data_IF_431361623351
#
_entry.id   IF_431361623351
#
_cell.length_a   1.000
_cell.length_b   1.000
_cell.length_c   1.000
_cell.angle_alpha   90.00
_cell.angle_beta   90.00
_cell.angle_gamma   90.00
#
_symmetry.space_group_name_H-M   'P 1'
#
loop_
_entity.id
_entity.type
_entity.pdbx_description
1 polymer ?
#
# COMPACT_ATOMS: atom_id res chain seq x y z
N UNK A 1 -8.04 -7.40 15.28
CA UNK A 1 -8.48 -6.42 15.08
C UNK A 1 -8.03 -6.16 13.68
N UNK A 2 -8.98 -5.83 12.48
CA UNK A 2 -8.67 -5.43 10.85
C UNK A 2 -8.23 -4.73 10.75
N UNK A 3 -7.30 -4.50 10.02
CA UNK A 3 -5.83 -3.59 9.68
C UNK A 3 -7.10 -2.16 8.72
N UNK A 4 -6.55 -0.60 8.71
CA UNK A 4 -7.56 0.06 8.43
C UNK A 4 -6.15 0.45 6.98
N UNK A 5 -6.77 0.36 5.79
CA UNK A 5 -5.88 0.73 4.75
C UNK A 5 -6.29 2.36 4.79
N UNK A 6 -5.09 3.03 4.02
CA UNK A 6 -4.97 4.84 3.57
C UNK A 6 -4.94 4.84 2.49
N UNK A 7 -5.63 5.23 1.16
CA UNK A 7 -4.93 5.36 -0.02
C UNK A 7 -4.84 6.77 -0.19
N UNK A 8 -3.22 7.08 -0.70
CA UNK A 8 -3.21 8.37 -1.26
C UNK A 8 -3.94 8.59 -2.21
N UNK A 9 -3.01 10.07 -3.06
CA UNK A 9 -3.84 10.70 -4.32
C UNK A 9 -3.32 10.00 -5.31
N UNK A 10 -3.20 8.83 -5.54
CA UNK A 10 -2.09 7.95 -6.89
C UNK A 10 -2.80 6.54 -6.93
N UNK A 11 -3.70 6.41 -6.27
CA UNK A 11 -4.70 5.45 -6.57
C UNK A 11 -5.93 5.72 -7.50
N UNK A 12 -6.53 7.24 -7.52
CA UNK A 12 -7.50 7.28 -7.99
C UNK A 12 -9.19 6.86 -6.96
N UNK A 13 -10.25 7.12 -7.80
CA UNK A 13 -11.48 6.73 -7.10
C UNK A 13 -11.73 5.28 -6.98
N UNK A 14 -11.50 4.76 -7.95
CA UNK A 14 -11.77 2.83 -8.36
C UNK A 14 -10.91 2.33 -7.59
N UNK A 15 -10.08 2.21 -7.24
CA UNK A 15 -9.34 1.45 -6.08
C UNK A 15 -9.63 1.48 -4.77
N UNK A 16 -10.28 2.54 -3.70
CA UNK A 16 -10.33 2.44 -2.12
C UNK A 16 -11.48 1.76 -2.67
N UNK A 17 -12.78 2.17 -3.81
CA UNK A 17 -14.15 2.00 -4.16
C UNK A 17 -13.80 0.21 -4.38
N UNK A 18 -13.28 -0.31 -4.82
CA UNK A 18 -13.36 -2.06 -4.87
C UNK A 18 -13.05 -2.50 -3.76
N UNK A 19 -11.54 -2.22 -2.86
CA UNK A 19 -11.19 -2.46 -1.82
C UNK A 19 -12.83 -2.53 -0.70
N UNK A 20 -13.59 -1.33 -0.17
CA UNK A 20 -14.72 -1.12 0.08
C UNK A 20 -15.65 -2.17 -0.20
N UNK A 21 -15.98 -2.36 -1.25
CA UNK A 21 -17.10 -3.48 -1.93
C UNK A 21 -16.54 -4.94 -1.60
N UNK A 22 -15.24 -5.33 -1.51
CA UNK A 22 -14.65 -6.25 -1.14
C UNK A 22 -14.71 -6.23 0.74
N UNK A 23 -15.29 -5.29 1.18
CA UNK A 23 -15.27 -5.52 3.04
C UNK A 23 -14.01 -4.88 3.64
N UNK A 24 -13.21 -4.33 3.22
CA UNK A 24 -12.16 -3.77 3.53
C UNK A 24 -12.38 -2.39 4.31
N UNK A 25 -11.60 -1.89 5.15
CA UNK A 25 -11.90 -0.98 5.75
C UNK A 25 -10.72 0.07 5.24
N UNK A 26 -11.23 0.73 4.36
CA UNK A 26 -10.39 1.89 3.42
C UNK A 26 -10.51 2.86 4.04
N UNK A 27 -9.37 4.07 4.09
CA UNK A 27 -9.81 5.60 4.06
C UNK A 27 -9.07 6.19 3.20
N UNK A 28 -9.86 7.36 2.28
CA UNK A 28 -9.06 8.17 1.49
C UNK A 28 -8.46 9.35 1.77
N UNK A 29 -7.61 9.96 1.16
CA UNK A 29 -6.37 11.00 1.53
C UNK A 29 -7.39 12.13 1.31
N UNK A 30 -8.23 12.67 0.48
CA UNK A 30 -9.64 13.22 0.30
C UNK A 30 -10.35 13.71 0.83
N UNK A 31 -10.55 12.54 1.67
CA UNK A 31 -11.66 12.35 3.39
C UNK A 31 -11.19 12.96 4.37
N UNK A 32 -9.94 12.93 4.76
CA UNK A 32 -8.90 13.56 5.85
C UNK A 32 -8.45 14.79 5.52
N UNK A 33 -7.64 14.95 4.23
CA UNK A 33 -6.71 15.69 4.30
C UNK A 33 -7.09 17.15 2.93
N UNK A 34 -7.11 18.30 3.02
CA UNK A 34 -7.05 19.30 1.71
C UNK A 34 -5.94 18.29 0.66
N UNK A 35 -6.40 18.91 -0.62
CA UNK A 35 -5.54 18.08 -1.78
C UNK A 35 -4.26 18.36 -2.12
N UNK A 36 -3.60 19.80 -1.41
CA UNK A 36 -2.45 20.34 -1.37
C UNK A 36 -1.51 19.98 0.10
N UNK A 37 -2.11 19.11 0.91
CA UNK A 37 -1.46 18.96 2.00
C UNK A 37 -0.40 17.65 1.62
N UNK A 38 1.00 18.53 2.51
CA UNK A 38 2.16 17.94 2.53
C UNK A 38 2.09 16.07 2.76
N UNK A 39 3.37 15.33 2.08
CA UNK A 39 3.26 14.26 2.59
C UNK A 39 3.95 14.36 3.93
N UNK A 40 4.57 14.49 4.50
CA UNK A 40 4.95 14.58 6.21
C UNK A 40 3.78 14.59 7.05
N UNK A 41 3.38 15.38 6.68
CA UNK A 41 1.63 16.06 7.49
C UNK A 41 0.81 15.01 7.25
N UNK A 42 0.67 14.52 5.91
CA UNK A 42 -0.37 13.03 6.00
C UNK A 42 -0.04 11.86 7.11
N UNK A 43 1.74 11.54 6.12
CA UNK A 43 2.55 10.48 7.05
C UNK A 43 2.56 10.49 8.35
N UNK A 44 2.82 11.46 8.99
CA UNK A 44 2.71 11.95 10.55
C UNK A 44 0.87 11.07 11.02
N UNK A 45 0.13 11.67 10.65
CA UNK A 45 -1.62 11.90 11.14
C UNK A 45 -1.51 10.15 10.68
N UNK A 46 -1.63 9.25 9.72
CA UNK A 46 -1.99 8.04 9.53
C UNK A 46 -0.70 7.22 10.38
N UNK A 47 0.82 7.56 10.69
CA UNK A 47 1.24 6.64 11.44
C UNK A 47 0.94 6.65 12.89
N UNK A 48 0.32 8.01 13.65
CA UNK A 48 -0.32 7.94 15.20
C UNK A 48 -1.55 7.12 15.09
N UNK A 49 -2.60 6.85 13.50
CA UNK A 49 -3.70 6.11 13.67
C UNK A 49 -3.30 4.59 13.51
N UNK A 50 -2.01 4.46 13.05
CA UNK A 50 -1.73 2.77 12.86
C UNK A 50 -2.58 2.13 11.69
N UNK A 51 -3.09 3.30 10.39
CA UNK A 51 -3.21 2.62 9.11
C UNK A 51 -2.34 2.40 8.40
N UNK A 52 -2.50 1.62 7.22
CA UNK A 52 -1.32 1.43 6.55
C UNK A 52 -2.00 1.66 5.23
N UNK A 53 -0.83 2.37 4.97
CA UNK A 53 -0.66 3.12 3.55
C UNK A 53 -0.61 2.30 2.39
N UNK A 54 -1.51 2.88 1.26
CA UNK A 54 -1.22 2.17 -0.15
C UNK A 54 -0.99 2.97 -0.80
N UNK A 55 0.35 2.51 -1.86
CA UNK A 55 0.89 3.82 -2.43
C UNK A 55 1.14 2.77 -4.26
N UNK A 56 0.58 3.83 -5.24
CA UNK A 56 1.27 3.30 -6.37
C UNK A 56 2.66 4.10 -6.76
N UNK A 57 3.40 5.31 -6.04
CA UNK A 57 4.19 5.99 -6.75
C UNK A 57 5.43 5.38 -5.90
N UNK A 58 6.24 4.34 -6.84
CA UNK A 58 7.19 3.78 -6.37
C UNK A 58 8.79 4.25 -6.37
N UNK A 59 8.18 6.02 -6.64
CA UNK A 59 9.57 7.18 -6.43
C UNK A 59 9.66 7.09 -5.00
N UNK A 60 8.77 6.66 -3.72
CA UNK A 60 9.47 7.03 -2.15
C UNK A 60 10.77 6.61 -1.84
N UNK A 61 11.15 6.02 -2.78
CA UNK A 61 12.25 5.21 -2.82
C UNK A 61 13.42 6.08 -3.09
N UNK A 62 13.33 7.33 -3.73
CA UNK A 62 14.39 8.26 -4.30
C UNK A 62 13.48 9.44 -4.02
N UNK A 63 12.69 9.73 -2.74
CA UNK A 63 12.56 11.02 -2.42
C UNK A 63 13.02 10.98 -0.45
N UNK A 64 14.24 11.97 0.13
CA UNK A 64 14.69 11.53 1.07
C UNK A 64 13.88 12.11 2.59
N UNK A 65 13.12 13.03 2.37
CA UNK A 65 12.20 13.25 3.17
C UNK A 65 10.77 12.58 3.13
N UNK A 66 10.48 11.89 2.17
CA UNK A 66 9.12 10.99 2.29
C UNK A 66 9.44 9.90 3.04
N UNK A 67 10.72 8.82 2.75
CA UNK A 67 11.70 8.10 3.27
C UNK A 67 11.44 8.41 4.94
N UNK A 68 12.54 9.53 4.91
CA UNK A 68 12.35 10.15 6.84
C UNK A 68 11.54 10.30 7.72
N UNK A 69 9.84 10.87 6.93
CA UNK A 69 8.87 10.67 7.39
C UNK A 69 7.80 9.35 7.81
N UNK A 70 8.43 8.25 6.83
CA UNK A 70 7.60 7.09 6.87
C UNK A 70 8.31 6.36 7.98
N UNK A 71 9.50 6.52 8.27
CA UNK A 71 10.33 5.81 9.48
C UNK A 71 10.32 6.63 10.60
N UNK A 72 10.29 8.35 10.77
CA UNK A 72 9.72 9.02 12.14
C UNK A 72 8.69 8.92 12.55
N UNK A 73 7.56 8.47 11.54
CA UNK A 73 6.30 8.20 12.08
C UNK A 73 5.78 7.06 12.10
N UNK A 74 6.91 6.20 11.86
CA UNK A 74 6.42 4.80 12.28
C UNK A 74 5.40 3.80 10.83
N UNK A 75 5.18 4.29 9.75
CA UNK A 75 4.29 3.83 8.44
C UNK A 75 4.62 2.94 8.23
N UNK A 76 3.75 1.76 8.30
CA UNK A 76 3.03 0.77 7.27
C UNK A 76 3.14 0.88 5.85
N UNK A 77 3.83 1.22 5.16
CA UNK A 77 3.33 1.33 3.64
C UNK A 77 3.59 0.08 2.72
N UNK A 78 2.36 -0.09 1.92
CA UNK A 78 2.62 -0.70 1.00
C UNK A 78 2.96 -0.05 -0.59
N UNK A 79 3.75 -0.26 -1.64
CA UNK A 79 3.85 0.09 -2.68
C UNK A 79 3.10 -0.83 -3.55
N UNK A 80 2.26 -0.56 -4.53
CA UNK A 80 1.87 -1.07 -5.33
C UNK A 80 2.70 -1.37 -7.06
N UNK A 81 3.28 -2.83 -7.35
CA UNK A 81 4.57 -2.39 -8.41
C UNK A 81 3.62 -3.08 -9.54
N UNK A 82 3.65 -2.71 -10.76
CA UNK A 82 3.60 -2.74 -11.70
C UNK A 82 2.57 -2.06 -12.69
N UNK A 83 3.22 -1.61 -13.79
CA UNK A 83 1.33 -0.94 -14.88
C UNK A 83 0.23 -1.74 -15.11
N UNK A 84 -0.69 -0.87 -14.69
CA UNK A 84 -1.87 -1.44 -15.16
C UNK A 84 -3.33 -0.40 -14.29
N UNK A 85 -4.63 -1.28 -14.88
CA UNK A 85 -5.56 0.34 -14.28
C UNK A 85 -5.40 -0.22 -12.83
N UNK A 86 -5.88 0.74 -11.98
CA UNK A 86 -5.92 0.81 -10.68
C UNK A 86 -7.08 0.03 -10.70
N UNK A 87 -8.36 -0.53 -11.49
CA UNK A 87 -9.32 -1.43 -10.95
C UNK A 87 -8.52 -2.25 -10.80
N UNK A 88 -7.10 -3.03 -11.77
CA UNK A 88 -6.54 -4.51 -11.95
C UNK A 88 -5.61 -4.37 -10.53
N UNK A 89 -5.01 -2.93 -10.35
CA UNK A 89 -4.12 -2.84 -8.75
C UNK A 89 -5.02 -3.54 -7.90
N UNK A 90 -6.35 -3.03 -7.72
CA UNK A 90 -6.90 -3.67 -6.76
C UNK A 90 -7.45 -4.71 -6.63
N UNK A 91 -8.20 -5.40 -7.92
CA UNK A 91 -8.29 -6.61 -8.05
C UNK A 91 -7.28 -7.36 -7.25
N UNK A 92 -5.92 -6.98 -7.80
CA UNK A 92 -4.89 -7.66 -7.68
C UNK A 92 -4.39 -7.68 -6.12
N UNK A 93 -4.80 -6.84 -5.25
CA UNK A 93 -4.81 -6.44 -3.84
C UNK A 93 -5.59 -7.39 -3.44
N UNK A 94 -6.68 -7.47 -3.57
CA UNK A 94 -7.76 -8.82 -3.35
C UNK A 94 -7.03 -10.18 -3.17
N UNK A 95 -6.80 -10.32 -4.56
CA UNK A 95 -6.41 -11.62 -4.27
C UNK A 95 -4.81 -11.92 -4.22
N UNK A 96 -4.29 -11.12 -3.73
CA UNK A 96 -3.05 -11.09 -2.70
C UNK A 96 -3.37 -11.00 -0.99
N UNK A 97 -4.71 -10.89 -0.44
CA UNK A 97 -4.90 -10.27 0.00
C UNK A 97 -4.69 -11.54 1.85
N UNK A 98 -4.51 -12.58 1.47
CA UNK A 98 -4.31 -13.50 2.41
C UNK A 98 -2.63 -13.65 2.81
N UNK A 99 -1.62 -13.17 1.98
CA UNK A 99 -0.37 -12.60 2.03
C UNK A 99 0.10 -11.62 2.73
N UNK A 100 -0.83 -10.79 2.28
CA UNK A 100 -0.96 -8.72 3.05
C UNK A 100 -1.31 -9.44 4.20
N UNK A 101 -2.08 -9.61 4.78
CA UNK A 101 -2.86 -10.00 6.10
C UNK A 101 -1.81 -11.33 7.17
N UNK A 102 -1.09 -11.65 6.26
CA UNK A 102 -0.16 -12.21 7.16
C UNK A 102 1.21 -11.63 7.22
N UNK A 103 1.94 -11.00 5.96
CA UNK A 103 2.99 -10.12 6.57
C UNK A 103 2.84 -9.20 7.41
N UNK A 104 1.42 -8.40 7.15
CA UNK A 104 1.01 -7.33 8.39
C UNK A 104 1.04 -7.86 9.77
N UNK A 105 0.72 -8.97 9.75
CA UNK A 105 0.85 -9.84 11.29
C UNK A 105 2.07 -10.05 11.39
N UNK A 106 3.11 -9.99 10.57
CA UNK A 106 4.37 -10.72 10.67
C UNK A 106 5.29 -9.83 11.02
N UNK A 107 5.27 -7.98 10.83
CA UNK A 107 5.86 -7.03 10.61
C UNK A 107 5.63 -5.69 11.94
N UNK A 108 5.88 -5.23 12.11
CA UNK A 108 5.97 -4.05 12.90
C UNK A 108 6.30 -2.99 12.03
N UNK A 109 5.73 -1.66 12.15
CA UNK A 109 6.21 -0.58 11.39
C UNK A 109 7.36 0.75 12.40
N UNK A 110 8.39 0.92 11.67
CA UNK A 110 7.98 1.19 9.97
C UNK A 110 8.09 0.15 9.32
N UNK A 111 7.44 0.31 8.27
CA UNK A 111 8.32 -0.84 7.29
C UNK A 111 7.69 -0.14 5.84
N UNK A 112 8.49 -0.59 4.70
CA UNK A 112 7.94 -0.69 3.41
C UNK A 112 7.88 -1.76 2.56
N UNK A 113 6.88 -2.31 2.18
CA UNK A 113 7.10 -3.72 1.41
C UNK A 113 5.89 -3.25 0.02
N UNK A 114 6.70 -4.10 -0.65
CA UNK A 114 6.28 -3.73 -2.13
C UNK A 114 5.12 -4.84 -2.69
N UNK A 115 3.77 -4.62 -3.10
CA UNK A 115 3.18 -5.52 -3.42
C UNK A 115 3.15 -5.86 -5.39
N UNK A 116 3.90 -6.97 -5.65
CA UNK A 116 4.18 -7.46 -6.74
C UNK A 116 2.55 -7.75 -7.91
N UNK A 117 2.13 -7.63 -8.53
CA UNK A 117 1.41 -8.05 -9.67
C UNK A 117 1.75 -9.53 -10.04
N UNK A 118 0.60 -10.63 -9.89
CA UNK A 118 1.06 -11.88 -10.69
C UNK A 118 1.60 -11.56 -12.24
N UNK A 119 2.52 -12.24 -12.60
CA UNK A 119 2.22 -12.28 -14.41
C UNK A 119 1.63 -11.69 -15.37
N UNK A 120 1.48 -10.92 -15.81
CA UNK A 120 0.32 -10.78 -17.01
C UNK A 120 -0.10 -12.60 -17.44
N UNK A 121 -1.24 -13.10 -16.81
CA UNK A 121 -1.60 -14.31 -17.66
C UNK A 121 -1.95 -14.32 -19.04
N UNK A 122 -1.70 -15.33 -19.74
CA UNK A 122 -1.84 -15.81 -20.84
C UNK A 122 -3.28 -15.39 -21.34
N UNK A 123 -3.90 -15.67 -20.16
CA UNK A 123 -5.58 -15.93 -20.36
C UNK A 123 -6.46 -15.55 -19.42
N UNK A 124 -7.28 -15.26 -18.87
CA UNK A 124 -8.14 -14.25 -19.00
C UNK A 124 -8.51 -14.34 -17.13
N UNK A 125 -8.30 -16.36 -17.04
CA UNK A 125 -8.68 -16.97 -15.97
C UNK A 125 -7.13 -16.83 -14.62
N UNK A 126 -5.93 -16.71 -15.23
CA UNK A 126 -4.82 -16.44 -14.38
C UNK A 126 -4.67 -15.38 -13.69
N UNK A 127 -5.29 -14.33 -14.06
CA UNK A 127 -5.33 -12.94 -13.75
C UNK A 127 -5.67 -12.88 -12.43
N UNK A 128 -6.56 -13.70 -11.67
CA UNK A 128 -6.90 -13.90 -10.30
C UNK A 128 -6.07 -14.57 -9.76
N UNK A 129 -4.68 -14.84 -9.83
CA UNK A 129 -3.82 -15.52 -9.04
C UNK A 129 -3.14 -14.60 -8.09
N UNK A 130 -2.75 -15.05 -7.03
CA UNK A 130 -2.28 -13.98 -6.00
C UNK A 130 -1.04 -13.75 -6.65
N UNK A 131 -0.56 -12.49 -6.23
CA UNK A 131 0.73 -11.82 -6.78
C UNK A 131 1.28 -11.64 -5.11
N UNK A 132 3.07 -11.19 -4.84
CA UNK A 132 3.65 -11.69 -4.04
C UNK A 132 3.63 -9.78 -3.12
N UNK A 133 4.17 -10.30 -2.00
CA UNK A 133 4.84 -9.15 -1.05
C UNK A 133 6.37 -9.31 -1.12
N UNK A 134 6.98 -8.06 -1.03
CA UNK A 134 8.19 -8.58 -0.41
C UNK A 134 8.56 -7.44 0.84
N UNK A 135 9.40 -7.34 1.56
CA UNK A 135 10.14 -6.53 2.59
C UNK A 135 10.85 -5.48 1.87
N UNK A 136 10.66 -3.82 1.70
CA UNK A 136 11.71 -3.44 1.22
C UNK A 136 12.73 -2.61 2.50
N UNK A 137 12.00 -2.23 3.41
CA UNK A 137 12.43 -1.32 4.88
C UNK A 137 11.85 -2.16 5.91
N UNK A 138 13.01 -2.73 6.61
CA UNK A 138 14.28 -2.68 7.15
C UNK A 138 15.03 -3.43 5.82
N UNK A 139 16.05 -3.02 5.08
CA UNK A 139 16.87 -3.49 4.33
C UNK A 139 17.27 -4.82 4.90
N UNK A 140 16.93 -6.14 5.16
CA UNK A 140 17.99 -7.41 5.61
C UNK A 140 19.39 -6.91 5.61
N UNK A 141 20.21 -6.72 6.35
CA UNK A 141 21.42 -6.66 6.30
C UNK A 141 21.80 -7.69 5.98
N UNK A 142 23.18 -8.00 4.70
CA UNK A 142 23.51 -8.76 4.60
C UNK A 142 24.86 -9.19 5.61
N UNK A 143 24.79 -10.15 6.59
CA UNK A 143 25.50 -10.74 7.24
C UNK A 143 26.76 -11.25 6.43
#
# INVERSE_FOLDING_TARGET
MAPVFFTDRDLGKQFPMILREAGLTVERHADHFPQDCPDPDWLHAIGSRGWIAITHDGRIRYKPNELAAVIEHRVSLLVMVGHAPYAELARNLLATQARIFGFIQQHKPPYIAKVYRHAAARRAHESMAPGRIELWYPQKSRC
#
